data_IF_316024209109
#
_entry.id   IF_316024209109
#
_cell.length_a   1.000
_cell.length_b   1.000
_cell.length_c   1.000
_cell.angle_alpha   90.00
_cell.angle_beta   90.00
_cell.angle_gamma   90.00
#
_symmetry.space_group_name_H-M   'P 1'
#
loop_
_entity.id
_entity.type
_entity.pdbx_description
1 polymer ?
#
# COMPACT_ATOMS: atom_id res chain seq x y z
N UNK A 1 -14.65 27.86 -9.02
CA UNK A 1 -13.18 27.80 -10.08
C UNK A 1 -14.06 26.43 -11.51
N UNK A 2 -15.00 25.95 -11.11
CA UNK A 2 -15.76 25.29 -11.89
C UNK A 2 -14.94 23.47 -12.50
N UNK A 3 -14.04 23.64 -11.80
CA UNK A 3 -13.59 21.80 -11.61
C UNK A 3 -14.51 20.90 -11.47
N UNK A 4 -14.16 19.97 -12.12
CA UNK A 4 -15.13 18.52 -11.72
C UNK A 4 -14.62 17.63 -10.74
N UNK A 5 -15.52 17.51 -10.04
CA UNK A 5 -15.50 16.91 -8.35
C UNK A 5 -14.84 15.57 -8.69
N UNK A 6 -15.50 14.87 -10.06
CA UNK A 6 -14.99 13.63 -10.62
C UNK A 6 -13.65 13.66 -10.68
N UNK A 7 -12.73 14.49 -11.17
CA UNK A 7 -11.56 14.71 -11.88
C UNK A 7 -10.47 15.58 -10.78
N UNK A 8 -11.04 14.92 -9.19
CA UNK A 8 -10.05 15.22 -8.00
C UNK A 8 -9.76 14.23 -7.08
N UNK A 9 -8.21 14.28 -7.65
CA UNK A 9 -7.82 13.12 -6.31
C UNK A 9 -7.40 13.84 -5.10
N UNK A 10 -8.18 13.30 -4.31
CA UNK A 10 -8.33 13.63 -3.08
C UNK A 10 -7.46 12.01 -1.88
N UNK A 11 -6.04 12.65 -1.32
CA UNK A 11 -5.66 11.39 -0.38
C UNK A 11 -4.77 12.34 0.75
N UNK A 12 -4.97 11.36 1.83
CA UNK A 12 -4.71 11.48 3.03
C UNK A 12 -4.24 9.67 3.92
N UNK A 13 -3.13 9.76 4.89
CA UNK A 13 -3.15 8.69 5.49
C UNK A 13 -3.84 7.92 5.85
N UNK A 14 -4.97 8.45 6.95
CA UNK A 14 -5.81 7.76 7.88
C UNK A 14 -6.88 7.61 7.14
N UNK A 15 -7.67 6.05 7.93
CA UNK A 15 -9.49 6.56 7.37
C UNK A 15 -10.16 7.51 8.00
N UNK A 16 -9.65 7.68 9.71
CA UNK A 16 -10.19 8.95 10.31
C UNK A 16 -10.11 10.07 9.53
N UNK A 17 -9.11 10.54 8.95
CA UNK A 17 -8.40 11.73 8.50
C UNK A 17 -9.51 11.48 6.86
N UNK A 18 -9.65 10.64 6.01
CA UNK A 18 -10.25 10.41 5.16
C UNK A 18 -11.53 11.09 5.25
N UNK A 19 -12.33 9.98 6.28
CA UNK A 19 -13.54 10.49 6.55
C UNK A 19 -13.99 12.24 7.04
N UNK A 20 -12.50 12.77 8.28
CA UNK A 20 -13.35 14.16 8.32
C UNK A 20 -12.94 14.79 6.93
N UNK A 21 -11.73 14.86 6.04
CA UNK A 21 -11.33 15.67 5.05
C UNK A 21 -13.04 15.35 4.29
N UNK A 22 -13.75 14.85 4.09
CA UNK A 22 -14.88 14.28 3.52
C UNK A 22 -15.69 14.91 3.73
N UNK A 23 -16.24 15.27 5.17
CA UNK A 23 -17.21 16.15 5.91
C UNK A 23 -16.92 17.74 5.81
N UNK A 24 -15.63 17.71 5.75
CA UNK A 24 -15.27 19.13 6.17
C UNK A 24 -15.41 19.56 4.29
N UNK A 25 -15.08 19.55 3.46
CA UNK A 25 -15.73 18.73 2.16
C UNK A 25 -17.30 19.24 2.10
N UNK A 26 -18.51 18.71 2.53
CA UNK A 26 -19.47 18.33 2.23
C UNK A 26 -19.89 19.17 3.27
N UNK A 27 -19.45 20.13 4.17
CA UNK A 27 -19.68 21.11 4.98
C UNK A 27 -19.60 22.95 4.37
N UNK A 28 -18.29 22.35 3.62
CA UNK A 28 -17.93 23.34 2.53
C UNK A 28 -19.09 23.85 1.46
N UNK A 29 -19.10 22.59 0.97
CA UNK A 29 -19.91 22.75 -0.37
C UNK A 29 -21.27 22.87 0.14
N UNK A 30 -22.07 22.39 0.74
CA UNK A 30 -23.13 23.35 1.34
C UNK A 30 -23.01 24.50 1.70
N UNK A 31 -22.37 25.15 2.75
CA UNK A 31 -22.41 26.71 3.04
C UNK A 31 -22.09 27.09 1.79
N UNK A 32 -21.47 26.99 0.62
CA UNK A 32 -21.27 27.55 -0.92
C UNK A 32 -21.84 27.42 -1.85
N UNK A 33 -22.39 26.56 -2.10
CA UNK A 33 -22.86 25.77 -2.55
C UNK A 33 -24.77 25.98 -2.91
N UNK A 34 -25.51 25.94 -1.86
CA UNK A 34 -26.39 25.44 -1.30
C UNK A 34 -27.48 24.45 -1.72
N UNK A 35 -28.17 24.16 -2.91
CA UNK A 35 -29.06 22.98 -3.15
C UNK A 35 -27.98 22.20 -4.10
N UNK A 36 -26.38 22.47 -4.37
CA UNK A 36 -25.96 21.58 -5.31
C UNK A 36 -24.69 21.61 -4.76
N UNK A 37 -24.35 21.62 -3.66
CA UNK A 37 -23.83 20.43 -2.85
C UNK A 37 -23.61 18.97 -3.00
N UNK A 38 -25.00 18.51 -2.52
CA UNK A 38 -25.10 17.25 -3.10
C UNK A 38 -24.15 16.82 -4.68
N UNK A 39 -24.50 16.81 -5.07
CA UNK A 39 -23.84 16.90 -6.69
C UNK A 39 -22.18 16.96 -6.23
N UNK A 40 -21.47 18.10 -5.88
CA UNK A 40 -20.45 18.11 -5.91
C UNK A 40 -19.52 17.26 -4.76
N UNK A 41 -20.31 16.45 -3.86
CA UNK A 41 -19.81 15.22 -2.86
C UNK A 41 -20.22 14.41 -3.42
N UNK A 42 -21.49 13.56 -4.38
CA UNK A 42 -21.44 12.80 -4.58
C UNK A 42 -20.34 12.65 -5.73
N UNK A 43 -20.45 13.53 -6.55
CA UNK A 43 -18.70 13.56 -7.91
C UNK A 43 -17.35 13.31 -7.15
N UNK A 44 -16.84 13.46 -5.61
CA UNK A 44 -16.16 13.44 -5.35
C UNK A 44 -15.80 11.72 -4.96
N UNK A 45 -15.60 10.84 -5.97
CA UNK A 45 -15.24 9.89 -5.78
C UNK A 45 -14.12 9.25 -5.59
N UNK A 46 -12.96 9.95 -5.68
CA UNK A 46 -11.78 9.67 -5.65
C UNK A 46 -11.16 10.39 -4.60
N UNK A 47 -11.66 9.87 -3.06
CA UNK A 47 -11.46 10.82 -2.04
C UNK A 47 -10.95 9.58 -1.07
N UNK A 48 -9.64 9.56 -0.05
CA UNK A 48 -9.97 8.20 0.48
C UNK A 48 -8.17 8.67 0.95
N UNK A 49 -7.88 6.96 1.32
CA UNK A 49 -6.62 6.86 1.97
C UNK A 49 -5.65 6.90 0.73
N UNK A 50 -3.87 6.61 0.83
CA UNK A 50 -3.40 6.27 0.25
C UNK A 50 -3.41 4.76 -0.73
N UNK A 51 -3.86 3.86 0.51
CA UNK A 51 -3.38 2.58 0.00
C UNK A 51 -4.99 1.74 -0.66
N UNK A 52 -6.14 2.84 0.01
CA UNK A 52 -7.33 2.69 -0.38
C UNK A 52 -7.51 2.90 -2.15
N UNK A 53 -6.83 4.65 -2.52
CA UNK A 53 -6.70 4.72 -3.59
C UNK A 53 -6.13 3.63 -4.56
N UNK A 54 -4.84 3.90 -3.80
CA UNK A 54 -3.87 2.92 -4.66
C UNK A 54 -4.42 1.60 -5.30
N UNK A 55 -4.95 0.94 -4.13
CA UNK A 55 -5.68 -0.45 -4.33
C UNK A 55 -6.61 -0.62 -5.39
N UNK A 56 -7.58 0.55 -6.22
CA UNK A 56 -8.47 0.94 -6.85
C UNK A 56 -7.36 1.32 -8.00
N UNK A 57 -7.08 1.96 -8.37
CA UNK A 57 -5.51 2.56 -9.10
C UNK A 57 -5.14 0.67 -10.19
N UNK A 58 -4.78 -0.02 -9.37
CA UNK A 58 -3.84 -1.03 -9.67
C UNK A 58 -4.92 -2.04 -9.98
N UNK A 59 -6.45 -2.48 -9.88
CA UNK A 59 -7.41 -2.95 -10.23
C UNK A 59 -7.96 -2.54 -11.74
N UNK A 60 -7.98 -1.18 -11.46
CA UNK A 60 -8.20 -0.40 -12.96
C UNK A 60 -7.68 -0.63 -13.61
N UNK A 61 -5.72 -0.84 -13.47
CA UNK A 61 -4.73 -0.91 -14.53
C UNK A 61 -4.12 -2.17 -14.03
N UNK A 62 -5.26 -2.96 -13.89
CA UNK A 62 -4.00 -4.39 -13.41
C UNK A 62 -4.12 -5.17 -14.83
N UNK A 63 -4.37 -5.30 -15.84
CA UNK A 63 -4.22 -5.84 -17.19
C UNK A 63 -2.62 -5.28 -17.26
N UNK A 64 -2.42 -3.59 -17.40
CA UNK A 64 -1.47 -3.21 -17.94
C UNK A 64 -0.03 -3.51 -17.08
N UNK A 65 0.08 -3.97 -16.18
CA UNK A 65 0.62 -4.13 -15.39
C UNK A 65 1.20 -6.08 -14.58
N UNK A 66 0.40 -6.47 -15.43
CA UNK A 66 0.75 -7.90 -15.16
C UNK A 66 -0.08 -8.07 -13.60
N UNK A 67 -0.98 -7.81 -13.51
CA UNK A 67 -2.07 -8.07 -12.01
C UNK A 67 -2.58 -8.30 -12.44
N UNK A 68 -3.34 -9.79 -11.72
CA UNK A 68 -4.62 -10.61 -11.70
C UNK A 68 -5.52 -8.93 -10.49
N UNK A 69 -6.57 -8.00 -11.49
CA UNK A 69 -7.67 -7.58 -10.71
C UNK A 69 -8.23 -7.99 -9.05
N UNK A 70 -8.38 -9.69 -9.30
CA UNK A 70 -8.92 -10.16 -8.64
C UNK A 70 -8.50 -10.27 -7.27
N UNK A 71 -7.29 -9.39 -7.16
CA UNK A 71 -6.09 -9.78 -5.70
C UNK A 71 -7.14 -9.34 -4.37
N UNK A 72 -6.56 -9.95 -3.48
CA UNK A 72 -6.99 -10.04 -2.01
C UNK A 72 -6.01 -8.72 -1.38
N UNK A 73 -6.37 -8.29 -0.30
CA UNK A 73 -5.40 -7.39 0.43
C UNK A 73 -5.27 -7.98 1.95
N UNK A 74 -3.89 -8.37 2.19
CA UNK A 74 -3.78 -9.27 3.55
C UNK A 74 -3.60 -7.33 4.29
N UNK A 75 -3.91 -7.50 5.50
CA UNK A 75 -3.54 -6.38 6.60
C UNK A 75 -2.14 -7.04 7.38
N UNK A 76 -2.21 -6.44 8.26
CA UNK A 76 -0.85 -6.95 9.28
C UNK A 76 -0.65 -7.94 9.74
N UNK A 77 -1.76 -8.50 10.31
CA UNK A 77 -2.08 -9.55 10.93
C UNK A 77 -2.26 -10.42 9.96
N UNK A 78 -2.54 -11.26 8.92
CA UNK A 78 -3.05 -11.60 7.95
C UNK A 78 -1.50 -11.99 7.07
N UNK A 79 -0.95 -10.76 7.06
CA UNK A 79 0.58 -11.02 6.20
C UNK A 79 1.51 -11.38 7.16
N UNK A 80 1.60 -11.36 8.98
CA UNK A 80 2.23 -12.04 9.59
C UNK A 80 1.98 -13.31 9.73
N UNK A 81 0.99 -13.46 9.86
CA UNK A 81 0.36 -15.26 9.72
C UNK A 81 1.10 -15.67 8.85
N UNK A 82 0.91 -15.31 7.22
CA UNK A 82 1.39 -16.20 5.89
C UNK A 82 2.81 -16.21 6.08
N UNK A 83 3.79 -14.84 6.42
CA UNK A 83 5.08 -15.10 6.96
C UNK A 83 5.52 -16.08 8.25
N UNK A 84 4.40 -16.40 8.82
CA UNK A 84 4.55 -17.38 10.59
C UNK A 84 4.49 -18.78 9.49
N UNK A 85 3.45 -18.83 8.43
CA UNK A 85 3.18 -20.10 7.89
C UNK A 85 4.36 -20.81 7.17
N UNK A 86 5.01 -19.57 6.08
CA UNK A 86 6.01 -19.85 5.41
C UNK A 86 7.46 -20.10 5.94
N UNK A 87 7.78 -19.42 7.38
CA UNK A 87 8.73 -19.72 7.99
C UNK A 87 8.61 -20.93 8.93
N UNK A 88 7.63 -21.90 9.05
CA UNK A 88 7.03 -22.95 9.29
C UNK A 88 7.39 -24.27 8.68
N UNK A 89 7.08 -23.87 7.24
CA UNK A 89 7.41 -24.82 6.23
C UNK A 89 9.08 -25.29 5.83
N UNK A 90 10.05 -23.68 5.98
CA UNK A 90 11.13 -23.70 6.10
C UNK A 90 11.62 -24.67 6.90
N UNK A 91 10.89 -24.76 8.28
CA UNK A 91 11.63 -25.29 9.43
C UNK A 91 11.99 -24.56 10.21
N UNK A 92 12.55 -23.44 10.53
CA UNK A 92 12.74 -21.76 10.75
C UNK A 92 12.39 -22.14 11.63
N UNK A 93 10.87 -22.42 12.33
CA UNK A 93 10.57 -22.26 14.08
C UNK A 93 11.23 -23.25 14.88
N UNK A 94 12.19 -24.73 14.23
CA UNK A 94 12.72 -25.37 14.86
C UNK A 94 13.92 -25.26 15.46
N UNK A 95 14.40 -24.19 14.90
CA UNK A 95 16.28 -23.79 15.15
C UNK A 95 16.75 -24.23 16.69
N UNK A 96 18.17 -24.28 16.73
CA UNK A 96 18.42 -24.14 17.88
C UNK A 96 18.74 -22.94 18.62
N UNK A 97 18.97 -22.29 17.99
CA UNK A 97 19.08 -20.86 18.42
C UNK A 97 17.83 -20.32 17.62
N UNK A 98 17.33 -19.59 18.76
CA UNK A 98 15.81 -18.26 18.53
C UNK A 98 15.86 -17.90 17.21
N UNK A 99 15.01 -17.92 16.56
CA UNK A 99 14.86 -17.54 14.92
C UNK A 99 14.01 -16.25 15.09
N UNK A 100 13.78 -15.29 14.86
CA UNK A 100 13.20 -14.18 14.59
C UNK A 100 11.74 -14.65 14.77
N UNK A 101 10.92 -13.67 15.57
CA UNK A 101 9.43 -13.70 15.45
C UNK A 101 8.36 -13.65 14.68
N UNK A 102 7.23 -14.09 13.75
CA UNK A 102 6.83 -13.48 12.64
C UNK A 102 6.54 -12.19 12.99
N UNK A 103 6.48 -11.20 13.83
CA UNK A 103 6.07 -9.85 13.67
C UNK A 103 7.51 -9.49 13.58
N UNK A 104 8.65 -9.43 13.67
CA UNK A 104 10.13 -9.28 13.69
C UNK A 104 10.50 -9.43 12.39
N UNK A 105 9.94 -10.13 11.44
CA UNK A 105 10.14 -11.03 10.45
C UNK A 105 9.36 -10.08 9.44
N UNK A 106 8.38 -9.79 9.69
CA UNK A 106 7.04 -8.87 8.82
C UNK A 106 8.05 -7.55 8.98
N UNK A 107 8.48 -6.56 10.14
CA UNK A 107 9.00 -5.66 10.52
C UNK A 107 10.28 -5.81 9.40
N UNK A 108 10.67 -6.23 9.49
CA UNK A 108 12.25 -6.45 8.46
C UNK A 108 11.98 -6.62 7.39
N UNK A 109 10.92 -7.35 6.36
CA UNK A 109 10.72 -7.39 5.60
C UNK A 109 9.95 -5.96 4.72
N UNK A 110 8.89 -5.55 5.63
CA UNK A 110 8.66 -3.79 5.00
C UNK A 110 9.59 -3.23 5.23
N UNK A 111 10.38 -3.17 6.50
CA UNK A 111 11.77 -2.27 6.73
C UNK A 111 12.62 -2.03 4.96
N UNK A 112 13.04 -3.44 4.66
CA UNK A 112 13.52 -3.16 3.58
C UNK A 112 13.00 -2.75 2.27
N UNK A 113 11.94 -3.31 1.89
CA UNK A 113 10.91 -2.98 0.99
C UNK A 113 10.55 -1.49 0.64
N UNK A 114 10.20 -1.35 1.88
CA UNK A 114 9.31 0.74 1.70
C UNK A 114 10.60 1.03 1.78
N UNK A 115 12.18 1.09 2.12
CA UNK A 115 13.56 2.05 1.88
C UNK A 115 13.88 1.24 0.99
N UNK A 116 13.69 0.89 0.37
CA UNK A 116 14.76 -0.01 -1.01
C UNK A 116 15.66 -0.30 -1.09
N UNK A 117 16.12 -1.08 0.33
CA UNK A 117 17.61 -1.30 1.14
C UNK A 117 18.10 -2.50 0.90
N UNK A 118 19.35 -3.06 0.93
CA UNK A 118 19.66 -4.36 1.00
C UNK A 118 19.40 -4.80 2.55
N UNK A 119 19.15 -5.81 2.31
CA UNK A 119 18.88 -6.62 3.83
C UNK A 119 20.17 -6.52 5.08
N UNK A 120 21.17 -6.43 4.73
CA UNK A 120 22.23 -6.74 5.37
C UNK A 120 22.30 -4.96 6.30
N UNK A 121 22.13 -4.21 5.14
CA UNK A 121 22.15 -2.44 5.96
C UNK A 121 20.83 -2.26 6.87
N UNK A 122 19.48 -2.78 6.57
CA UNK A 122 18.41 -2.81 7.31
C UNK A 122 18.79 -3.60 8.94
N UNK A 123 19.52 -4.55 8.67
CA UNK A 123 19.94 -5.24 9.67
C UNK A 123 20.58 -4.49 10.69
N UNK A 124 21.78 -4.48 9.99
CA UNK A 124 23.09 -3.68 10.81
C UNK A 124 22.36 -2.52 11.57
N UNK A 125 21.57 -1.32 11.03
CA UNK A 125 20.87 -0.63 11.61
C UNK A 125 19.96 -0.75 12.38
N UNK A 126 19.00 -1.26 12.13
CA UNK A 126 17.92 -1.76 12.65
C UNK A 126 17.20 -2.87 13.72
N UNK A 127 17.99 -3.85 13.62
CA UNK A 127 18.01 -4.98 13.78
C UNK A 127 19.47 -5.89 14.17
N UNK A 128 20.17 -5.02 14.82
CA UNK A 128 21.43 -5.79 14.65
C UNK A 128 21.46 -7.34 15.64
N UNK A 129 20.60 -7.55 16.01
CA UNK A 129 20.37 -9.10 17.00
C UNK A 129 19.80 -10.07 15.95
N UNK A 130 19.41 -9.79 14.29
CA UNK A 130 19.09 -10.64 13.23
C UNK A 130 20.12 -10.83 12.24
N UNK A 131 21.37 -10.01 12.38
CA UNK A 131 22.49 -10.33 11.54
C UNK A 131 22.78 -11.47 11.47
N UNK A 132 22.89 -12.41 12.29
CA UNK A 132 23.44 -13.97 12.05
C UNK A 132 22.19 -14.56 10.99
N UNK A 133 20.81 -14.18 10.99
CA UNK A 133 20.13 -14.88 10.27
C UNK A 133 19.85 -14.32 8.83
N UNK A 134 20.42 -13.63 8.23
CA UNK A 134 20.35 -12.54 6.74
C UNK A 134 20.51 -13.91 5.77
N UNK A 135 20.99 -14.90 5.71
CA UNK A 135 20.53 -15.70 4.62
C UNK A 135 19.30 -16.33 4.46
N UNK A 136 19.03 -16.49 5.88
CA UNK A 136 17.51 -17.16 6.34
C UNK A 136 16.42 -16.74 6.00
N UNK A 137 16.66 -15.41 6.46
CA UNK A 137 15.52 -14.22 6.12
C UNK A 137 15.01 -13.84 5.08
N UNK A 138 16.56 -13.93 3.81
CA UNK A 138 16.34 -13.93 2.86
C UNK A 138 15.69 -15.12 1.61
N UNK A 139 15.99 -16.19 2.23
CA UNK A 139 15.18 -17.50 2.14
C UNK A 139 13.70 -17.60 2.28
N UNK A 140 13.17 -16.68 3.22
CA UNK A 140 12.12 -16.63 4.09
C UNK A 140 11.54 -15.63 2.99
N UNK A 141 11.92 -14.13 2.83
CA UNK A 141 11.12 -13.36 1.98
C UNK A 141 10.90 -13.47 0.88
N UNK A 142 11.97 -14.70 0.05
CA UNK A 142 11.68 -14.95 -1.24
C UNK A 142 10.34 -16.25 -1.41
N UNK A 143 10.42 -17.05 -0.38
CA UNK A 143 9.41 -18.00 -0.04
C UNK A 143 7.82 -16.96 0.48
N UNK A 144 8.45 -16.49 1.07
CA UNK A 144 6.87 -15.28 1.51
C UNK A 144 6.42 -14.80 0.23
N UNK A 145 7.35 -13.77 -0.70
CA UNK A 145 6.68 -13.48 -2.08
C UNK A 145 5.90 -14.38 -2.96
N UNK A 146 6.98 -15.42 -2.63
CA UNK A 146 6.15 -16.57 -3.64
C UNK A 146 4.60 -17.10 -3.22
N UNK A 147 4.80 -17.22 -1.97
CA UNK A 147 3.73 -17.34 -1.07
C UNK A 147 1.99 -16.93 -1.76
N UNK A 148 2.57 -14.75 -1.42
CA UNK A 148 1.88 -14.28 -2.04
C UNK A 148 1.78 -14.58 -3.02
N UNK A 149 1.98 -14.36 -3.96
CA UNK A 149 1.63 -14.65 -5.76
C UNK A 149 1.04 -15.95 -6.04
N UNK A 150 1.05 -17.05 -5.32
CA UNK A 150 0.55 -18.28 -5.48
C UNK A 150 -0.90 -18.32 -4.89
N UNK A 151 -1.30 -16.85 -4.16
CA UNK A 151 -2.42 -16.64 -3.16
C UNK A 151 -3.15 -15.54 -3.99
N UNK A 152 -2.98 -14.73 -5.11
CA UNK A 152 -3.08 -13.61 -6.01
C UNK A 152 -3.41 -12.36 -4.53
N UNK A 153 -2.16 -12.70 -3.59
CA UNK A 153 -2.44 -11.34 -2.29
C UNK A 153 -1.84 -10.60 -2.65
N UNK A 154 -1.81 -9.01 -2.59
CA UNK A 154 -0.99 -8.00 -2.09
C UNK A 154 -1.43 -7.63 -0.37
N UNK A 155 0.08 -7.16 0.43
CA UNK A 155 0.29 -6.31 1.45
C UNK A 155 -0.01 -5.26 1.02
N UNK A 156 0.24 -4.74 2.59
CA UNK A 156 -0.04 -3.22 2.06
C UNK A 156 1.80 -2.73 1.70
N UNK A 157 2.60 -3.00 1.66
CA UNK A 157 3.93 -2.59 1.28
C UNK A 157 4.06 -2.44 -0.24
N UNK A 158 3.62 -4.08 -0.93
CA UNK A 158 3.13 -4.41 -1.75
C UNK A 158 2.14 -3.46 -2.72
N UNK A 159 1.38 -2.82 -2.15
CA UNK A 159 0.54 -1.74 -2.79
C UNK A 159 1.32 -0.61 -2.99
N UNK A 160 1.74 -0.02 -2.50
CA UNK A 160 2.67 0.93 -2.57
C UNK A 160 3.67 0.73 -3.67
N UNK A 161 4.27 0.28 -3.51
CA UNK A 161 5.37 -0.87 -4.61
C UNK A 161 4.53 -0.98 -6.08
N UNK A 162 3.55 -1.82 -6.27
CA UNK A 162 3.25 -1.73 -7.62
C UNK A 162 2.73 -0.35 -7.98
N UNK A 163 1.83 0.54 -6.78
CA UNK A 163 1.71 1.77 -7.56
C UNK A 163 2.74 2.45 -7.35
N UNK A 164 4.14 2.76 -7.18
CA UNK A 164 5.03 3.54 -7.79
C UNK A 164 5.51 2.87 -9.03
N UNK A 165 5.14 1.48 -8.98
CA UNK A 165 5.95 1.05 -10.28
C UNK A 165 5.29 1.05 -11.47
N UNK A 166 3.84 1.47 -11.41
CA UNK A 166 2.78 1.74 -12.16
C UNK A 166 2.87 3.24 -12.40
N UNK A 167 2.86 3.86 -11.49
CA UNK A 167 3.37 5.41 -11.85
C UNK A 167 4.83 5.99 -12.81
N UNK A 168 5.72 4.92 -12.75
CA UNK A 168 6.18 4.66 -13.55
C UNK A 168 6.57 4.57 -15.18
N UNK A 169 5.33 4.19 -15.45
CA UNK A 169 5.36 3.57 -16.79
C UNK A 169 3.94 4.76 -17.21
N UNK A 170 4.82 5.31 -18.56
CA UNK A 170 4.46 6.53 -19.28
C UNK A 170 3.07 6.44 -19.75
N UNK A 171 2.61 5.44 -20.19
CA UNK A 171 1.71 5.17 -21.02
C UNK A 171 0.13 5.66 -19.68
N UNK A 172 0.75 4.61 -18.73
CA UNK A 172 -0.38 4.92 -17.59
C UNK A 172 -0.06 6.39 -16.66
N UNK A 173 0.68 7.18 -16.74
CA UNK A 173 0.68 7.94 -16.15
C UNK A 173 0.34 9.63 -17.35
N UNK A 174 0.31 9.24 -18.63
CA UNK A 174 -0.59 9.57 -19.17
C UNK A 174 -2.44 9.91 -19.27
N UNK A 175 -2.81 8.53 -18.61
CA UNK A 175 -3.88 8.25 -18.45
C UNK A 175 -4.60 9.06 -17.25
N UNK A 176 -3.56 8.76 -15.69
CA UNK A 176 -3.62 9.50 -14.68
C UNK A 176 -4.03 11.22 -15.31
N UNK A 177 -2.99 11.11 -15.45
CA UNK A 177 -2.70 13.02 -15.98
C UNK A 177 -4.15 13.44 -16.66
N UNK A 178 -4.56 12.84 -17.70
CA UNK A 178 -6.00 12.90 -18.13
C UNK A 178 -7.30 12.73 -17.83
N UNK A 179 -7.18 11.78 -16.41
CA UNK A 179 -8.51 11.66 -15.87
C UNK A 179 -8.50 12.44 -14.64
N UNK A 180 -7.06 13.35 -14.11
CA UNK A 180 -7.37 13.81 -12.88
C UNK A 180 -6.47 15.70 -13.16
N UNK A 181 -7.80 16.49 -12.59
CA UNK A 181 -7.22 17.74 -13.25
C UNK A 181 -6.71 18.01 -11.81
N UNK A 182 -6.74 17.45 -10.41
CA UNK A 182 -6.07 18.24 -9.27
C UNK A 182 -5.89 17.08 -8.62
N UNK A 183 -4.51 17.09 -8.07
CA UNK A 183 -4.23 16.25 -6.74
C UNK A 183 -4.39 16.90 -5.78
N UNK A 184 -4.67 16.42 -4.51
CA UNK A 184 -4.69 17.27 -2.98
C UNK A 184 -3.98 15.68 -2.77
N UNK A 185 -3.32 16.27 -1.49
CA UNK A 185 -2.63 14.94 -0.87
C UNK A 185 -2.94 15.98 0.62
N UNK A 186 -3.05 15.34 1.67
CA UNK A 186 -2.98 15.82 3.33
C UNK A 186 -2.14 15.11 3.72
N UNK A 187 -1.15 15.58 4.55
CA UNK A 187 -0.43 15.13 5.79
C UNK A 187 1.12 14.44 4.70
N UNK A 188 1.62 15.68 3.49
CA UNK A 188 2.56 15.38 2.66
C UNK A 188 3.92 14.97 2.91
N UNK A 189 4.07 15.51 4.48
CA UNK A 189 5.69 15.03 5.31
C UNK A 189 5.33 13.37 5.69
N UNK A 190 4.48 12.97 5.74
CA UNK A 190 4.29 11.24 6.85
C UNK A 190 4.39 10.63 5.58
#
# INVERSE_FOLDING_TARGET
TGADPRRILLMTFSRRAASEMTRRVERIAARVLGDRASIMTEGLTWAGTFHAIGARLLRDNALEIGLDAAFTIHDREDSADLMNLVRHDLGLSKTESRFPAKGTCLAIYSRAVNAQAELEAVLAKSFPWCVGWAEELKTLFGAYVEAKQAQNVLDYDDLLLWWAQMCAEPAIVEQLRSRFDHILVDEYQD
#
